data_IF_433936972726
#
_entry.id   IF_433936972726
#
_cell.length_a   1.000
_cell.length_b   1.000
_cell.length_c   1.000
_cell.angle_alpha   90.00
_cell.angle_beta   90.00
_cell.angle_gamma   90.00
#
_symmetry.space_group_name_H-M   'P 1'
#
loop_
_entity.id
_entity.type
_entity.pdbx_description
1 polymer ?
#
# COMPACT_ATOMS: atom_id res chain seq x y z
N UNK A 1 -23.35 21.05 21.95
CA UNK A 1 -23.11 21.03 22.78
C UNK A 1 -22.36 22.40 23.34
N UNK A 2 -23.30 23.43 23.46
CA UNK A 2 -22.99 24.88 24.04
C UNK A 2 -22.31 25.00 25.21
N UNK A 3 -21.24 25.78 25.67
CA UNK A 3 -21.15 25.85 26.97
C UNK A 3 -21.43 27.38 27.48
N UNK A 4 -22.74 27.25 27.99
CA UNK A 4 -23.48 28.19 28.34
C UNK A 4 -22.44 29.10 29.43
N UNK A 5 -22.22 30.77 29.79
CA UNK A 5 -21.24 31.37 30.73
C UNK A 5 -22.22 31.66 31.97
N UNK A 6 -22.03 31.53 33.06
CA UNK A 6 -23.37 32.06 34.47
C UNK A 6 -22.65 32.79 34.74
N UNK A 7 -23.05 34.04 35.46
CA UNK A 7 -22.36 35.24 36.35
C UNK A 7 -22.33 35.63 37.07
N UNK A 8 -21.73 36.86 37.78
CA UNK A 8 -21.62 37.07 38.86
C UNK A 8 -22.13 36.90 40.21
N UNK A 9 -21.79 36.83 41.09
CA UNK A 9 -22.38 37.26 42.54
C UNK A 9 -21.28 38.43 43.62
N UNK A 10 -21.92 39.09 43.92
CA UNK A 10 -20.99 40.22 44.55
C UNK A 10 -21.88 40.06 45.80
N UNK A 11 -20.99 39.98 46.97
CA UNK A 11 -21.04 40.56 48.44
C UNK A 11 -19.76 41.11 48.64
N UNK A 12 -19.44 41.92 49.30
CA UNK A 12 -19.48 42.78 50.19
C UNK A 12 -19.64 43.20 51.95
N UNK A 13 -19.06 43.95 52.35
CA UNK A 13 -18.16 44.40 53.28
C UNK A 13 -16.46 43.85 53.53
N UNK A 14 -15.87 45.08 54.18
CA UNK A 14 -15.95 46.15 55.17
C UNK A 14 -14.86 46.56 55.68
N UNK A 15 -14.16 48.13 55.65
CA UNK A 15 -12.58 48.59 56.07
C UNK A 15 -11.40 48.32 55.89
N UNK A 16 -10.72 49.20 55.28
CA UNK A 16 -9.39 49.74 55.52
C UNK A 16 -9.48 50.25 57.12
N UNK A 17 -8.53 50.66 57.73
CA UNK A 17 -6.89 50.52 57.41
C UNK A 17 -6.25 50.92 58.69
N UNK A 18 -4.53 50.49 59.17
CA UNK A 18 -3.79 51.21 59.73
C UNK A 18 -2.51 51.34 58.51
N UNK A 19 -1.99 52.37 58.82
CA UNK A 19 -0.79 53.31 57.97
C UNK A 19 0.37 52.35 57.54
N UNK A 20 0.92 52.89 56.29
CA UNK A 20 2.27 52.03 55.95
C UNK A 20 3.95 52.02 56.46
N UNK A 21 3.88 51.68 56.49
CA UNK A 21 5.69 51.19 56.87
C UNK A 21 6.31 50.90 55.40
N UNK A 22 7.70 51.57 55.35
CA UNK A 22 8.17 52.03 53.79
C UNK A 22 8.28 51.53 52.66
N UNK A 23 8.20 51.73 51.48
CA UNK A 23 8.85 51.50 50.34
C UNK A 23 10.50 50.97 50.62
N UNK A 24 10.37 48.96 50.10
CA UNK A 24 11.21 48.87 49.86
C UNK A 24 11.00 48.26 48.19
N UNK A 25 11.92 48.70 47.50
CA UNK A 25 11.72 48.47 46.26
C UNK A 25 12.22 46.97 46.43
N UNK A 26 11.04 46.13 46.43
CA UNK A 26 11.71 44.57 45.64
C UNK A 26 11.23 44.64 44.09
N UNK A 27 12.38 45.28 43.33
CA UNK A 27 12.56 44.71 42.13
C UNK A 27 13.28 43.08 41.97
N UNK A 28 12.43 42.73 41.40
CA UNK A 28 12.86 41.49 40.46
C UNK A 28 12.34 39.87 40.82
N UNK A 29 11.11 39.62 40.25
CA UNK A 29 10.86 38.28 40.45
C UNK A 29 9.57 37.97 39.33
N UNK A 30 9.81 38.86 37.84
CA UNK A 30 9.59 38.45 36.32
C UNK A 30 9.66 36.81 36.22
N UNK A 31 9.18 35.92 37.74
CA UNK A 31 9.20 34.53 36.87
C UNK A 31 8.68 34.36 36.12
N UNK A 32 9.18 34.49 34.54
CA UNK A 32 8.57 34.10 33.29
C UNK A 32 7.94 32.73 33.39
N UNK A 33 6.46 32.86 33.15
CA UNK A 33 5.96 30.81 33.34
C UNK A 33 6.99 30.58 32.39
N UNK A 34 7.87 29.79 32.39
CA UNK A 34 8.52 28.62 31.41
C UNK A 34 7.66 27.79 30.67
N UNK A 35 6.86 27.87 29.64
CA UNK A 35 6.22 26.70 28.88
C UNK A 35 7.11 25.66 28.27
N UNK A 36 7.12 24.75 29.36
CA UNK A 36 8.07 23.92 28.48
C UNK A 36 7.40 23.19 26.93
N UNK A 37 8.26 23.54 25.83
CA UNK A 37 7.81 23.78 24.65
C UNK A 37 8.08 22.47 24.64
N UNK A 38 7.73 21.35 23.85
CA UNK A 38 7.98 20.15 23.16
C UNK A 38 8.65 20.34 22.13
N UNK A 39 9.85 19.92 21.81
CA UNK A 39 10.69 19.85 20.33
C UNK A 39 10.38 18.92 19.51
N UNK A 40 9.97 18.98 18.24
CA UNK A 40 9.80 18.14 18.03
C UNK A 40 10.97 17.24 17.34
N UNK A 41 11.02 15.65 17.66
CA UNK A 41 12.21 15.36 17.50
C UNK A 41 12.60 15.04 16.02
N UNK A 42 11.81 15.43 14.84
CA UNK A 42 12.21 14.98 13.48
C UNK A 42 13.23 16.51 13.08
N UNK A 43 13.04 17.75 13.59
CA UNK A 43 12.79 19.39 13.12
C UNK A 43 13.34 19.87 13.73
N UNK A 44 13.51 19.34 15.05
CA UNK A 44 13.74 20.33 16.38
C UNK A 44 12.77 21.62 16.84
N UNK A 45 11.41 21.69 15.86
CA UNK A 45 10.75 22.75 15.71
C UNK A 45 10.17 22.74 17.14
N UNK A 46 9.46 24.09 17.85
CA UNK A 46 8.71 24.17 19.22
C UNK A 46 7.18 23.66 18.60
N UNK A 47 6.72 23.24 19.63
CA UNK A 47 5.34 22.30 19.30
C UNK A 47 4.46 22.27 20.59
N UNK A 48 3.18 21.74 20.54
CA UNK A 48 2.51 21.82 21.56
C UNK A 48 2.10 19.79 21.68
N UNK A 49 2.49 19.44 20.70
CA UNK A 49 2.66 17.84 20.10
C UNK A 49 4.38 17.40 20.11
N UNK A 50 4.24 16.16 20.31
CA UNK A 50 5.59 15.47 20.05
C UNK A 50 5.84 15.65 18.53
N UNK A 51 5.12 15.77 17.75
CA UNK A 51 5.73 15.48 16.31
C UNK A 51 5.26 17.13 16.02
N UNK A 52 5.69 17.67 14.81
CA UNK A 52 4.73 19.04 14.34
C UNK A 52 4.12 18.40 13.18
N UNK A 53 3.50 19.63 13.08
CA UNK A 53 2.24 19.77 11.72
C UNK A 53 2.75 18.83 10.43
N UNK A 54 3.79 19.94 10.33
CA UNK A 54 4.59 19.54 8.64
C UNK A 54 5.12 18.33 8.60
N UNK A 55 5.94 18.06 10.01
CA UNK A 55 6.08 16.39 9.70
C UNK A 55 4.87 15.20 9.39
N UNK A 56 4.01 15.74 10.33
CA UNK A 56 2.86 14.54 10.43
C UNK A 56 2.55 14.29 8.65
N UNK A 57 2.02 15.79 8.21
CA UNK A 57 1.85 15.57 6.83
C UNK A 57 2.41 15.47 5.78
N UNK A 58 3.87 15.69 6.00
CA UNK A 58 4.91 15.15 5.59
C UNK A 58 5.20 13.32 5.57
N UNK A 59 4.01 12.69 6.59
CA UNK A 59 4.42 11.27 6.66
C UNK A 59 5.55 10.84 7.44
N UNK A 60 6.04 11.87 7.97
CA UNK A 60 7.47 12.06 8.89
C UNK A 60 6.62 11.91 11.09
N UNK A 61 6.45 10.75 11.11
CA UNK A 61 6.29 10.78 12.35
C UNK A 61 6.34 9.81 13.22
N UNK A 62 6.83 9.29 13.99
CA UNK A 62 7.41 8.52 14.85
C UNK A 62 6.58 7.77 16.19
N UNK A 63 6.20 6.65 16.43
CA UNK A 63 5.93 6.02 17.02
C UNK A 63 6.29 5.71 18.69
N UNK A 64 5.89 5.91 19.44
CA UNK A 64 7.33 6.06 20.93
C UNK A 64 7.30 4.49 21.18
N UNK A 65 6.25 3.03 20.26
CA UNK A 65 5.99 2.00 20.82
C UNK A 65 7.35 1.37 19.62
N UNK A 66 8.90 1.53 21.22
CA UNK A 66 10.17 0.95 20.47
C UNK A 66 10.10 -0.66 19.81
N UNK A 67 8.93 -1.11 19.23
CA UNK A 67 8.80 -2.18 18.26
C UNK A 67 9.12 -1.93 16.87
N UNK A 68 9.22 -0.69 16.63
CA UNK A 68 8.80 -0.05 15.30
C UNK A 68 9.45 1.21 15.05
N UNK A 69 10.61 0.77 14.66
CA UNK A 69 11.85 1.95 14.75
C UNK A 69 11.59 2.83 12.62
N UNK A 70 11.07 1.97 12.42
CA UNK A 70 10.58 2.52 10.52
C UNK A 70 9.74 3.31 11.11
N UNK A 71 10.45 4.98 9.77
CA UNK A 71 9.05 5.99 9.64
C UNK A 71 7.62 5.31 8.77
N UNK A 72 6.60 5.77 9.37
CA UNK A 72 5.50 5.53 8.34
C UNK A 72 5.95 5.92 6.62
N UNK A 73 6.89 6.98 6.28
CA UNK A 73 7.45 7.30 4.92
C UNK A 73 7.68 5.96 4.26
N UNK A 74 8.75 5.41 4.83
CA UNK A 74 9.47 4.32 4.43
C UNK A 74 8.54 3.09 4.69
N UNK A 75 7.42 3.10 4.94
CA UNK A 75 6.51 1.84 5.02
C UNK A 75 5.66 2.06 3.60
N UNK A 76 5.22 3.10 3.53
CA UNK A 76 4.70 3.92 2.93
C UNK A 76 4.93 3.07 1.15
N UNK A 77 6.82 3.82 0.88
CA UNK A 77 7.74 3.13 -0.15
C UNK A 77 7.56 1.71 -0.36
N UNK A 78 7.92 1.08 0.68
CA UNK A 78 7.99 -0.40 0.72
C UNK A 78 6.79 -1.11 0.02
N UNK A 79 5.10 -0.35 0.76
CA UNK A 79 4.12 -0.95 0.14
C UNK A 79 4.14 -0.56 -1.32
N UNK A 80 4.71 0.12 -1.81
CA UNK A 80 4.61 1.08 -3.60
C UNK A 80 5.36 0.05 -3.79
N UNK A 81 6.62 0.05 -3.44
CA UNK A 81 7.61 -0.93 -4.14
C UNK A 81 6.43 -2.93 -4.39
N UNK A 82 6.08 -3.10 -3.24
CA UNK A 82 5.87 -4.33 -3.40
C UNK A 82 4.31 -4.68 -4.11
N UNK A 83 3.53 -3.63 -4.46
CA UNK A 83 2.47 -3.03 -4.87
C UNK A 83 3.30 -3.56 -6.67
N UNK A 84 4.26 -2.77 -7.08
CA UNK A 84 4.71 -2.81 -8.62
C UNK A 84 5.14 -4.14 -8.63
N UNK A 85 6.02 -4.73 -7.77
CA UNK A 85 6.77 -6.08 -7.56
C UNK A 85 5.31 -7.30 -8.31
N UNK A 86 4.13 -7.12 -7.10
CA UNK A 86 3.04 -8.49 -7.37
C UNK A 86 2.95 -7.80 -8.84
N UNK A 87 2.20 -6.34 -9.34
CA UNK A 87 2.19 -6.17 -10.63
C UNK A 87 3.07 -6.69 -11.91
N UNK A 88 4.12 -7.03 -11.89
CA UNK A 88 5.44 -7.45 -12.13
C UNK A 88 5.08 -9.12 -12.70
N UNK A 89 5.06 -9.45 -11.82
CA UNK A 89 4.93 -10.78 -11.79
C UNK A 89 3.56 -11.64 -12.05
N UNK A 90 1.96 -10.69 -12.26
CA UNK A 90 1.07 -10.62 -12.79
C UNK A 90 1.10 -10.71 -14.33
N UNK A 91 1.90 -9.93 -14.64
CA UNK A 91 2.46 -9.71 -15.95
C UNK A 91 3.21 -10.84 -16.62
N UNK A 92 4.08 -11.20 -16.21
CA UNK A 92 4.48 -12.63 -16.06
C UNK A 92 4.02 -13.92 -16.51
N UNK A 93 3.29 -13.80 -15.66
CA UNK A 93 1.73 -15.01 -15.56
C UNK A 93 1.12 -14.97 -16.97
N UNK A 94 0.87 -13.85 -17.21
CA UNK A 94 -0.04 -13.17 -18.36
C UNK A 94 0.67 -13.95 -19.61
N UNK A 95 2.14 -13.49 -19.73
CA UNK A 95 2.82 -13.48 -21.12
C UNK A 95 2.94 -15.29 -21.50
N UNK A 96 3.56 -15.77 -19.64
CA UNK A 96 3.42 -17.22 -19.65
C UNK A 96 2.38 -18.09 -20.08
N UNK A 97 1.29 -17.93 -20.14
CA UNK A 97 0.07 -18.58 -20.28
C UNK A 97 -0.30 -18.38 -21.41
N UNK A 98 -0.01 -17.16 -22.21
CA UNK A 98 -0.34 -16.64 -23.60
C UNK A 98 0.68 -17.58 -24.64
N UNK A 99 1.95 -17.52 -23.90
CA UNK A 99 2.78 -18.33 -24.92
C UNK A 99 2.60 -19.96 -24.54
N UNK A 100 2.46 -20.55 -23.47
CA UNK A 100 1.41 -22.04 -23.10
C UNK A 100 0.23 -22.48 -24.12
N UNK A 101 -0.39 -21.12 -24.28
CA UNK A 101 -1.90 -21.68 -25.79
C UNK A 101 -1.52 -21.65 -26.96
N UNK A 102 -0.43 -20.67 -27.27
CA UNK A 102 0.32 -20.61 -28.51
C UNK A 102 0.44 -22.46 -28.70
N UNK A 103 1.64 -22.76 -27.94
CA UNK A 103 2.18 -23.95 -28.29
C UNK A 103 1.13 -25.15 -27.82
N UNK A 104 -0.15 -25.03 -27.07
CA UNK A 104 -0.81 -25.96 -27.07
C UNK A 104 -2.02 -26.24 -28.67
N UNK A 105 -1.93 -24.73 -29.01
CA UNK A 105 -2.42 -24.76 -30.38
C UNK A 105 -1.94 -25.16 -31.48
N UNK A 106 -0.36 -25.10 -31.50
CA UNK A 106 0.22 -25.81 -32.70
C UNK A 106 0.32 -27.12 -32.28
N UNK A 107 0.51 -27.68 -31.16
CA UNK A 107 0.17 -29.05 -30.84
C UNK A 107 -0.99 -29.45 -31.53
N UNK A 108 -2.21 -29.15 -31.43
CA UNK A 108 -3.28 -29.55 -31.71
C UNK A 108 -3.11 -29.51 -33.23
N UNK A 109 -2.89 -28.78 -33.97
CA UNK A 109 -2.81 -28.30 -35.50
C UNK A 109 -1.96 -29.37 -35.62
N UNK A 110 -0.75 -29.86 -35.82
CA UNK A 110 0.22 -31.18 -35.12
C UNK A 110 -0.99 -32.27 -35.33
N UNK A 111 -1.55 -32.65 -34.16
CA UNK A 111 -2.21 -33.95 -33.76
C UNK A 111 -3.47 -33.97 -35.07
N UNK A 112 -4.23 -32.99 -35.62
CA UNK A 112 -5.04 -32.86 -36.86
C UNK A 112 -4.60 -33.54 -37.89
N UNK A 113 -3.08 -32.98 -38.33
CA UNK A 113 -2.48 -33.47 -39.47
C UNK A 113 -2.16 -34.46 -39.20
N UNK A 114 -1.41 -34.88 -38.18
CA UNK A 114 -1.08 -36.45 -38.08
C UNK A 114 -2.12 -37.54 -38.78
N UNK A 115 -3.51 -37.47 -38.10
CA UNK A 115 -4.59 -38.19 -37.69
C UNK A 115 -5.03 -38.37 -39.28
N UNK A 116 -5.25 -36.91 -40.34
CA UNK A 116 -5.12 -37.09 -41.35
C UNK A 116 -4.26 -37.53 -42.59
N UNK A 117 -2.99 -37.46 -42.29
CA UNK A 117 -2.00 -38.26 -43.27
C UNK A 117 -2.88 -40.21 -42.35
N UNK A 118 -2.88 -40.59 -41.38
CA UNK A 118 -3.37 -41.42 -41.18
C UNK A 118 -4.57 -42.06 -42.08
N UNK A 119 -5.75 -41.41 -41.93
CA UNK A 119 -6.93 -41.73 -42.62
C UNK A 119 -6.33 -41.82 -44.14
N UNK A 120 -6.15 -40.41 -44.55
CA UNK A 120 -5.05 -41.10 -45.90
C UNK A 120 -4.61 -42.03 -46.00
N UNK A 121 -3.52 -42.14 -45.78
CA UNK A 121 -3.10 -43.76 -45.66
C UNK A 121 -4.12 -45.17 -46.40
N UNK A 122 -4.68 -45.14 -45.12
CA UNK A 122 -5.69 -45.95 -44.82
C UNK A 122 -6.46 -46.01 -46.15
N UNK A 123 -7.13 -44.70 -46.61
CA UNK A 123 -8.21 -44.95 -47.45
C UNK A 123 -7.46 -45.43 -48.88
N UNK A 124 -5.71 -45.20 -49.01
CA UNK A 124 -5.21 -45.46 -49.79
C UNK A 124 -4.91 -46.96 -50.18
N UNK A 125 -4.55 -47.19 -49.26
CA UNK A 125 -3.95 -48.99 -48.92
C UNK A 125 -5.83 -49.58 -49.12
N UNK A 126 -6.73 -49.27 -48.47
CA UNK A 126 -8.25 -50.04 -48.94
C UNK A 126 -8.12 -50.11 -49.92
N UNK A 127 -8.36 -49.05 -50.98
CA UNK A 127 -8.69 -48.45 -52.51
C UNK A 127 -7.56 -49.43 -53.21
N UNK A 128 -5.96 -49.65 -52.95
CA UNK A 128 -5.62 -50.43 -53.64
C UNK A 128 -5.32 -51.88 -53.85
N UNK A 129 -6.08 -52.50 -52.15
CA UNK A 129 -6.48 -53.60 -52.40
C UNK A 129 -7.63 -54.19 -53.06
N UNK A 130 -8.71 -53.40 -53.31
CA UNK A 130 -9.76 -53.24 -53.95
C UNK A 130 -9.70 -53.26 -55.10
N UNK A 131 -8.87 -52.53 -55.81
CA UNK A 131 -8.09 -52.77 -57.04
C UNK A 131 -7.58 -53.71 -57.90
N UNK A 132 -6.68 -54.39 -56.58
CA UNK A 132 -5.97 -55.55 -56.94
C UNK A 132 -7.07 -57.09 -56.92
N UNK A 133 -7.95 -56.85 -55.92
CA UNK A 133 -9.11 -57.75 -56.04
C UNK A 133 -9.90 -57.96 -57.02
N UNK A 134 -10.18 -56.94 -57.57
CA UNK A 134 -10.72 -56.78 -59.27
C UNK A 134 -10.20 -57.31 -59.92
N UNK A 135 -8.15 -56.86 -59.79
CA UNK A 135 -7.74 -57.76 -61.06
C UNK A 135 -7.59 -58.95 -61.25
N UNK A 136 -7.43 -59.41 -60.13
CA UNK A 136 -7.35 -61.04 -59.60
C UNK A 136 -8.85 -62.02 -60.49
N UNK A 137 -10.14 -61.17 -60.13
CA UNK A 137 -10.75 -61.75 -60.53
C UNK A 137 -11.28 -61.69 -62.42
N UNK A 138 -10.86 -60.98 -62.98
CA UNK A 138 -10.46 -60.57 -63.87
C UNK A 138 -9.65 -61.47 -64.95
N UNK A 139 -8.79 -61.99 -64.12
CA UNK A 139 -8.02 -63.22 -65.16
C UNK A 139 -7.73 -64.62 -64.90
N UNK A 140 -9.42 -64.92 -64.56
CA UNK A 140 -9.62 -66.07 -64.35
C UNK A 140 -11.06 -66.41 -65.36
#
# INVERSE_FOLDING_TARGET
MERRRAPRAGAGHTRDQPPPPPLLDSVDDAEGLYVAVERCPLCNTARRRLTCAKCILAGDFVYFDSRNSERYADKMERLKCLRNEKEKYQQQVIKAIEGKWKTDQLRWKIMSCQIRIEQLKDAICCGNEEVQRDLCQLQL
#
